data_IF_250441475775
#
_entry.id   IF_250441475775
#
_cell.length_a   1.000
_cell.length_b   1.000
_cell.length_c   1.000
_cell.angle_alpha   90.00
_cell.angle_beta   90.00
_cell.angle_gamma   90.00
#
_symmetry.space_group_name_H-M   'P 1'
#
loop_
_entity.id
_entity.type
_entity.pdbx_description
1 polymer ?
#
# COMPACT_ATOMS: atom_id res chain seq x y z
N UNK A 1 -49.29 48.38 -46.56
CA UNK A 1 -49.99 47.30 -45.86
C UNK A 1 -49.07 46.65 -45.48
N UNK A 2 -48.41 47.06 -43.93
CA UNK A 2 -47.28 46.66 -43.24
C UNK A 2 -48.13 44.93 -42.14
N UNK A 3 -47.15 44.13 -42.52
CA UNK A 3 -47.04 43.02 -41.86
C UNK A 3 -45.46 42.41 -40.71
N UNK A 4 -45.77 42.70 -39.62
CA UNK A 4 -44.50 42.66 -38.59
C UNK A 4 -43.80 40.88 -38.39
N UNK A 5 -42.72 40.86 -38.65
CA UNK A 5 -42.26 39.66 -38.03
C UNK A 5 -41.64 39.89 -36.69
N UNK A 6 -42.54 38.52 -36.31
CA UNK A 6 -42.59 37.97 -34.93
C UNK A 6 -40.98 37.90 -34.01
N UNK A 7 -41.08 39.12 -33.22
CA UNK A 7 -39.75 39.32 -32.29
C UNK A 7 -39.42 38.02 -31.27
N UNK A 8 -38.96 37.23 -30.72
CA UNK A 8 -39.24 36.75 -29.74
C UNK A 8 -38.63 37.29 -28.23
N UNK A 9 -39.18 37.70 -27.39
CA UNK A 9 -39.24 38.72 -26.41
C UNK A 9 -38.70 38.09 -25.18
N UNK A 10 -37.18 37.92 -25.34
CA UNK A 10 -36.42 37.24 -24.21
C UNK A 10 -36.48 38.67 -23.25
N UNK A 11 -37.28 38.20 -21.82
CA UNK A 11 -37.05 39.01 -20.58
C UNK A 11 -35.00 39.22 -20.02
N UNK A 12 -34.82 40.32 -19.40
CA UNK A 12 -33.06 40.48 -19.47
C UNK A 12 -32.37 40.48 -20.24
N UNK A 13 -32.23 41.15 -21.77
CA UNK A 13 -30.90 41.16 -22.23
C UNK A 13 -29.85 40.39 -22.32
N UNK A 14 -30.08 39.13 -22.24
CA UNK A 14 -29.31 37.95 -22.08
C UNK A 14 -28.68 37.65 -23.54
N UNK A 15 -27.34 37.86 -24.27
CA UNK A 15 -27.02 37.39 -24.89
C UNK A 15 -27.30 36.08 -25.24
N UNK A 16 -27.58 35.44 -26.44
CA UNK A 16 -27.63 33.91 -26.60
C UNK A 16 -26.14 33.68 -26.55
N UNK A 17 -25.86 32.63 -25.86
CA UNK A 17 -24.20 32.04 -25.88
C UNK A 17 -24.62 31.36 -27.45
N UNK A 18 -23.21 31.58 -27.87
CA UNK A 18 -23.42 31.11 -29.23
C UNK A 18 -22.13 29.61 -29.19
N UNK A 19 -23.35 28.72 -28.65
CA UNK A 19 -22.45 26.97 -28.49
C UNK A 19 -21.65 26.67 -29.59
N UNK A 20 -22.32 27.30 -30.70
CA UNK A 20 -21.12 26.55 -31.69
C UNK A 20 -19.76 27.14 -31.80
N UNK A 21 -19.10 28.09 -31.78
CA UNK A 21 -17.50 28.59 -31.50
C UNK A 21 -17.06 28.02 -30.93
N UNK A 22 -17.53 27.38 -29.52
CA UNK A 22 -16.41 26.77 -28.32
C UNK A 22 -16.71 25.30 -28.80
N UNK A 23 -17.92 24.81 -29.30
CA UNK A 23 -17.63 23.44 -30.07
C UNK A 23 -16.31 23.15 -30.97
N UNK A 24 -16.69 24.35 -31.71
CA UNK A 24 -14.95 24.37 -32.91
C UNK A 24 -13.69 24.37 -32.10
N UNK A 25 -13.39 25.14 -31.17
CA UNK A 25 -12.19 25.65 -30.16
C UNK A 25 -11.74 24.27 -29.50
N UNK A 26 -12.68 23.41 -29.07
CA UNK A 26 -12.68 21.94 -28.16
C UNK A 26 -12.13 21.15 -29.34
N UNK A 27 -12.78 21.05 -30.96
CA UNK A 27 -12.41 20.25 -31.57
C UNK A 27 -10.91 20.64 -32.44
N UNK A 28 -10.35 21.71 -32.26
CA UNK A 28 -8.88 22.57 -32.51
C UNK A 28 -8.04 21.81 -31.59
N UNK A 29 -8.58 21.92 -30.54
CA UNK A 29 -7.46 21.70 -29.43
C UNK A 29 -7.01 20.19 -29.34
N UNK A 30 -7.56 19.28 -30.03
CA UNK A 30 -7.49 17.63 -29.87
C UNK A 30 -6.15 16.88 -30.75
N UNK A 31 -5.38 18.20 -31.05
CA UNK A 31 -4.30 18.06 -31.72
C UNK A 31 -3.00 17.78 -30.93
N UNK A 32 -2.92 18.29 -29.66
CA UNK A 32 -1.45 18.40 -28.88
C UNK A 32 -2.01 17.69 -27.55
N UNK A 33 -2.50 16.35 -27.81
CA UNK A 33 -2.34 15.40 -26.19
C UNK A 33 -0.97 16.07 -25.31
N UNK A 34 -0.37 16.71 -25.08
CA UNK A 34 0.16 17.21 -23.95
C UNK A 34 -0.42 17.41 -22.47
N UNK A 35 -0.79 16.47 -21.48
CA UNK A 35 -1.15 16.94 -20.25
C UNK A 35 -1.57 18.35 -20.19
N UNK A 36 -2.49 18.81 -20.20
CA UNK A 36 -3.04 20.10 -20.30
C UNK A 36 -4.41 19.87 -18.67
N UNK A 37 -3.66 20.03 -17.16
CA UNK A 37 -4.42 20.27 -16.42
C UNK A 37 -4.48 22.12 -16.32
N UNK A 38 -5.13 23.05 -16.11
CA UNK A 38 -5.42 24.13 -15.93
C UNK A 38 -4.99 24.28 -14.76
N UNK A 39 -3.79 24.64 -14.48
CA UNK A 39 -2.63 25.57 -13.91
C UNK A 39 -1.75 26.15 -14.61
N UNK A 40 -1.68 27.63 -14.50
CA UNK A 40 -0.49 28.37 -14.61
C UNK A 40 1.38 27.84 -14.28
N UNK A 41 1.79 27.45 -15.23
CA UNK A 41 3.58 28.25 -14.97
C UNK A 41 4.38 26.63 -14.19
N UNK A 42 4.15 25.61 -14.13
CA UNK A 42 4.90 24.49 -14.32
C UNK A 42 4.63 23.20 -14.63
N UNK A 43 4.96 22.25 -15.37
CA UNK A 43 4.73 21.44 -15.92
C UNK A 43 4.60 20.16 -15.10
N UNK A 44 3.93 19.35 -14.79
CA UNK A 44 3.76 18.52 -14.21
C UNK A 44 4.61 17.11 -14.75
N UNK A 45 5.58 16.39 -13.86
CA UNK A 45 6.56 15.54 -14.04
C UNK A 45 5.66 14.29 -14.28
N UNK A 46 6.31 13.62 -15.36
CA UNK A 46 4.88 12.78 -16.11
C UNK A 46 4.94 11.54 -15.41
N UNK A 47 3.66 11.18 -14.90
CA UNK A 47 3.23 10.01 -13.93
C UNK A 47 4.16 8.59 -14.38
N UNK A 48 4.94 8.72 -15.30
CA UNK A 48 5.85 7.93 -15.89
C UNK A 48 6.14 8.00 -16.69
N UNK A 49 8.05 8.58 -17.01
CA UNK A 49 8.45 9.21 -18.10
C UNK A 49 8.41 8.17 -19.12
N UNK A 50 8.30 7.11 -18.67
CA UNK A 50 8.12 6.10 -20.51
C UNK A 50 6.86 5.91 -21.14
N UNK A 51 5.57 6.82 -20.82
CA UNK A 51 4.33 6.65 -21.30
C UNK A 51 4.43 7.54 -22.05
N UNK A 52 4.63 7.34 -23.63
CA UNK A 52 3.79 8.18 -24.64
C UNK A 52 2.28 8.36 -24.24
N UNK A 53 1.54 9.33 -25.01
CA UNK A 53 0.15 9.48 -24.91
C UNK A 53 -0.50 8.23 -26.34
N UNK A 54 -1.09 7.35 -25.14
CA UNK A 54 -1.60 5.78 -25.96
C UNK A 54 -3.24 7.38 -26.13
N UNK A 55 -3.64 6.95 -27.25
CA UNK A 55 -5.09 7.05 -27.64
C UNK A 55 -5.65 6.28 -26.88
N UNK A 56 -6.75 6.72 -25.76
CA UNK A 56 -7.03 5.42 -25.22
C UNK A 56 -8.47 5.36 -25.10
N UNK A 57 -8.92 6.24 -26.07
CA UNK A 57 -10.22 5.86 -26.76
C UNK A 57 -10.37 5.28 -28.16
N UNK A 58 -9.47 5.31 -29.20
CA UNK A 58 -8.99 3.88 -29.97
C UNK A 58 -9.78 2.60 -30.01
N UNK A 59 -10.85 1.96 -30.41
CA UNK A 59 -11.85 0.63 -30.73
C UNK A 59 -12.28 0.67 -29.36
N UNK A 60 -12.15 1.07 -28.83
CA UNK A 60 -13.67 1.07 -27.45
C UNK A 60 -15.43 1.22 -27.98
N UNK A 61 -15.82 0.63 -27.67
CA UNK A 61 -17.22 0.88 -28.16
C UNK A 61 -17.70 1.22 -27.09
N UNK A 62 -18.87 2.26 -27.18
CA UNK A 62 -19.44 3.25 -26.49
C UNK A 62 -20.12 3.40 -24.94
N UNK A 63 -20.17 2.33 -24.53
CA UNK A 63 -20.48 1.52 -23.05
C UNK A 63 -19.26 1.79 -21.99
N UNK A 64 -18.24 1.08 -22.70
CA UNK A 64 -16.85 0.78 -22.21
C UNK A 64 -15.94 2.71 -22.45
N UNK A 65 -16.48 3.28 -23.44
CA UNK A 65 -15.40 4.91 -23.35
C UNK A 65 -16.49 5.64 -22.38
N UNK A 66 -17.85 5.30 -22.08
CA UNK A 66 -18.40 6.01 -20.95
C UNK A 66 -17.85 5.74 -19.10
N UNK A 67 -17.87 4.57 -19.10
CA UNK A 67 -17.06 4.29 -18.01
C UNK A 67 -15.54 4.77 -18.07
N UNK A 68 -15.06 4.55 -18.66
CA UNK A 68 -13.62 5.59 -18.67
C UNK A 68 -13.58 7.22 -18.59
N UNK A 69 -14.73 7.77 -18.93
CA UNK A 69 -15.03 9.02 -19.11
C UNK A 69 -15.13 9.22 -17.60
N UNK A 70 -16.16 8.52 -16.77
CA UNK A 70 -16.65 8.75 -15.40
C UNK A 70 -15.22 8.60 -14.36
N UNK A 71 -14.48 8.22 -14.70
CA UNK A 71 -12.98 7.95 -13.86
C UNK A 71 -11.72 9.01 -13.86
N UNK A 72 -12.41 10.08 -14.94
CA UNK A 72 -12.01 11.03 -14.71
C UNK A 72 -12.81 12.19 -13.58
N UNK A 73 -13.65 11.63 -12.91
CA UNK A 73 -14.79 12.47 -11.98
C UNK A 73 -13.94 12.72 -10.59
N UNK A 74 -13.82 13.70 -9.73
CA UNK A 74 -13.32 13.36 -8.67
C UNK A 74 -14.18 12.76 -7.66
N UNK A 75 -15.50 12.81 -7.73
CA UNK A 75 -16.35 12.01 -7.07
C UNK A 75 -16.32 10.52 -6.77
N UNK A 76 -15.95 9.90 -5.72
CA UNK A 76 -15.94 8.54 -5.47
C UNK A 76 -17.24 7.82 -5.68
N UNK A 77 -18.55 8.01 -5.53
CA UNK A 77 -19.61 7.93 -6.00
C UNK A 77 -19.91 7.49 -7.20
N UNK A 78 -19.60 8.41 -8.04
CA UNK A 78 -19.33 8.46 -9.82
C UNK A 78 -18.09 6.82 -9.92
N UNK A 79 -17.69 6.97 -9.51
CA UNK A 79 -16.20 6.47 -10.11
C UNK A 79 -16.69 4.65 -9.70
N UNK A 80 -17.46 4.61 -8.74
CA UNK A 80 -18.02 3.61 -7.78
C UNK A 80 -18.71 3.04 -8.82
N UNK A 81 -20.06 3.53 -9.42
CA UNK A 81 -20.93 3.27 -10.35
C UNK A 81 -20.47 2.98 -11.84
N UNK A 82 -19.24 3.84 -11.96
CA UNK A 82 -18.68 3.42 -13.29
C UNK A 82 -18.05 2.07 -13.19
N UNK A 83 -17.20 1.67 -12.16
CA UNK A 83 -16.20 0.36 -12.05
C UNK A 83 -17.18 -0.94 -11.86
N UNK A 84 -18.99 -0.62 -11.03
CA UNK A 84 -19.99 -1.69 -11.22
C UNK A 84 -20.17 -1.52 -12.72
N UNK A 85 -20.60 -0.60 -13.10
CA UNK A 85 -20.98 -1.10 -14.91
C UNK A 85 -19.60 -1.42 -15.31
N UNK A 86 -18.49 -1.14 -15.46
CA UNK A 86 -17.90 -1.90 -16.05
C UNK A 86 -17.48 -3.38 -15.88
N UNK A 87 -17.45 -4.08 -14.50
CA UNK A 87 -17.44 -5.27 -14.10
C UNK A 87 -18.59 -5.70 -14.72
N UNK A 88 -19.73 -5.48 -15.13
CA UNK A 88 -20.80 -5.99 -15.67
C UNK A 88 -20.77 -6.34 -17.02
N UNK A 89 -19.90 -4.85 -17.94
CA UNK A 89 -19.80 -5.00 -19.33
C UNK A 89 -19.19 -6.03 -19.92
N UNK A 90 -17.70 -6.33 -18.31
CA UNK A 90 -16.69 -7.21 -18.75
C UNK A 90 -17.29 -8.96 -18.36
N UNK A 91 -18.46 -8.81 -17.91
CA UNK A 91 -19.09 -10.39 -17.72
C UNK A 91 -19.64 -10.70 -18.80
N UNK A 92 -20.72 -9.71 -19.53
CA UNK A 92 -21.81 -9.85 -20.77
C UNK A 92 -20.91 -9.90 -21.95
N UNK A 93 -19.86 -8.58 -22.65
CA UNK A 93 -19.58 -8.30 -23.85
C UNK A 93 -18.64 -9.71 -24.74
N UNK A 94 -18.32 -9.33 -25.40
CA UNK A 94 -17.48 -10.65 -25.97
C UNK A 94 -16.08 -10.10 -25.58
N UNK A 95 -14.92 -11.13 -25.71
CA UNK A 95 -14.13 -11.14 -24.76
C UNK A 95 -13.07 -10.35 -25.53
N UNK A 96 -12.85 -9.74 -27.14
CA UNK A 96 -12.31 -8.54 -28.25
C UNK A 96 -12.57 -7.02 -27.65
N UNK A 97 -13.71 -7.20 -27.40
CA UNK A 97 -13.87 -5.85 -26.61
C UNK A 97 -13.09 -5.26 -24.99
N UNK A 98 -13.48 -6.75 -24.68
CA UNK A 98 -11.98 -6.92 -23.21
C UNK A 98 -11.17 -6.20 -23.35
N UNK A 99 -10.55 -6.91 -24.21
CA UNK A 99 -9.38 -7.22 -25.21
C UNK A 99 -8.96 -5.60 -25.80
N UNK A 100 -9.71 -4.66 -25.87
CA UNK A 100 -9.20 -3.25 -26.85
C UNK A 100 -9.81 -2.61 -25.47
N UNK A 101 -10.53 -3.25 -24.56
CA UNK A 101 -10.16 -1.91 -22.81
C UNK A 101 -8.82 -1.85 -22.47
N UNK A 102 -8.01 -2.98 -22.93
CA UNK A 102 -6.85 -2.77 -22.12
C UNK A 102 -6.03 -1.78 -21.73
N UNK A 103 -5.44 -1.21 -23.27
CA UNK A 103 -5.09 0.01 -23.22
C UNK A 103 -5.21 1.09 -22.02
N UNK A 104 -6.78 1.43 -22.09
CA UNK A 104 -7.29 2.46 -21.42
C UNK A 104 -7.48 1.94 -20.07
N UNK A 105 -7.39 0.55 -19.29
CA UNK A 105 -7.64 0.19 -18.55
C UNK A 105 -6.32 0.34 -17.50
N UNK A 106 -5.14 -0.37 -18.43
CA UNK A 106 -4.10 0.11 -18.39
C UNK A 106 -3.06 1.68 -17.63
N UNK A 107 -3.95 2.65 -17.80
CA UNK A 107 -3.86 3.83 -17.80
C UNK A 107 -4.75 4.15 -16.98
N UNK A 108 -6.13 3.69 -16.30
CA UNK A 108 -6.52 4.13 -14.80
C UNK A 108 -6.49 3.14 -13.97
N UNK A 109 -5.48 2.10 -14.03
CA UNK A 109 -5.87 0.73 -13.30
C UNK A 109 -5.01 1.49 -11.84
N UNK A 110 -3.85 2.36 -12.24
CA UNK A 110 -2.51 2.40 -11.23
C UNK A 110 -3.14 3.81 -10.56
N UNK A 111 -4.46 4.44 -10.98
CA UNK A 111 -4.90 5.64 -10.14
C UNK A 111 -5.68 5.55 -9.51
N UNK A 112 -6.82 4.42 -10.01
CA UNK A 112 -7.58 3.71 -9.35
C UNK A 112 -7.31 2.79 -8.06
N UNK A 113 -6.57 2.21 -8.30
CA UNK A 113 -5.69 1.08 -7.15
C UNK A 113 -5.21 1.84 -6.19
N UNK A 114 -5.08 2.99 -6.04
CA UNK A 114 -4.65 3.55 -4.87
C UNK A 114 -5.63 4.80 -4.53
N UNK A 115 -7.07 4.95 -4.78
CA UNK A 115 -7.93 5.74 -4.71
C UNK A 115 -8.01 6.57 -3.17
N UNK A 116 -8.41 7.49 -2.98
CA UNK A 116 -8.63 7.85 -1.75
C UNK A 116 -10.01 6.66 -0.92
N UNK A 117 -10.86 6.56 -1.76
CA UNK A 117 -12.24 5.86 -1.47
C UNK A 117 -11.86 4.87 -1.36
N UNK A 118 -12.27 4.22 -0.41
CA UNK A 118 -11.75 2.48 -0.27
C UNK A 118 -12.51 1.09 -1.23
N UNK A 119 -14.43 1.88 -1.67
CA UNK A 119 -15.11 0.96 -2.83
C UNK A 119 -14.32 1.05 -3.77
N UNK A 120 -13.89 2.33 -4.35
CA UNK A 120 -13.54 2.38 -5.78
C UNK A 120 -12.26 1.72 -5.52
N UNK A 121 -11.53 1.88 -4.72
CA UNK A 121 -10.36 0.41 -4.79
C UNK A 121 -10.41 -0.75 -4.94
N UNK A 122 -11.59 -1.36 -3.54
CA UNK A 122 -12.03 -2.36 -3.96
C UNK A 122 -12.58 -2.69 -5.24
N UNK A 123 -13.91 -1.98 -6.21
CA UNK A 123 -13.89 -2.46 -7.10
C UNK A 123 -13.31 -2.17 -8.34
N UNK A 124 -11.79 -1.89 -7.97
CA UNK A 124 -11.16 -1.61 -8.94
C UNK A 124 -10.03 -2.92 -9.43
N UNK A 125 -10.09 -3.61 -7.98
CA UNK A 125 -9.82 -5.10 -7.96
C UNK A 125 -10.37 -5.85 -8.68
N UNK A 126 -12.31 -5.72 -8.40
CA UNK A 126 -12.94 -6.54 -9.05
C UNK A 126 -12.92 -6.71 -10.24
N UNK A 127 -13.08 -5.35 -11.32
CA UNK A 127 -12.30 -4.91 -12.59
C UNK A 127 -11.02 -5.80 -13.02
N UNK A 128 -9.86 -5.81 -12.09
CA UNK A 128 -9.18 -6.29 -13.10
C UNK A 128 -8.77 -7.62 -12.72
N UNK A 129 -9.61 -8.22 -11.68
CA UNK A 129 -9.84 -9.69 -12.11
C UNK A 129 -10.40 -10.10 -13.00
N UNK A 130 -11.89 -9.79 -13.31
CA UNK A 130 -12.96 -9.68 -14.85
C UNK A 130 -11.85 -9.48 -15.46
N UNK A 131 -11.35 -8.63 -15.84
CA UNK A 131 -9.98 -7.83 -17.62
C UNK A 131 -9.50 -9.53 -17.76
N UNK A 132 -8.08 -9.28 -16.15
CA UNK A 132 -7.26 -10.28 -16.38
C UNK A 132 -7.69 -11.70 -17.00
N UNK A 133 -8.66 -12.46 -16.04
CA UNK A 133 -9.35 -13.67 -16.21
C UNK A 133 -9.84 -13.81 -17.96
N UNK A 134 -9.88 -12.69 -18.87
CA UNK A 134 -10.83 -12.27 -19.85
C UNK A 134 -9.30 -12.33 -20.94
N UNK A 135 -9.19 -11.32 -20.74
CA UNK A 135 -7.80 -11.45 -21.60
C UNK A 135 -6.79 -12.31 -21.81
N UNK A 136 -6.63 -13.00 -20.70
CA UNK A 136 -5.46 -14.12 -20.47
C UNK A 136 -4.04 -13.90 -20.95
N UNK A 137 -3.60 -14.18 -21.44
CA UNK A 137 -2.38 -13.96 -22.01
C UNK A 137 -2.15 -12.60 -23.34
N UNK A 138 -2.84 -11.69 -23.63
CA UNK A 138 -3.21 -10.52 -24.21
C UNK A 138 -3.21 -9.52 -23.05
N UNK A 139 -3.09 -9.98 -22.05
CA UNK A 139 -2.55 -8.87 -20.88
C UNK A 139 -1.13 -8.76 -21.32
N UNK A 140 -0.35 -9.49 -21.11
CA UNK A 140 1.53 -9.21 -21.28
C UNK A 140 1.64 -7.78 -21.96
N UNK A 141 1.69 -7.43 -22.66
CA UNK A 141 1.75 -6.09 -23.31
C UNK A 141 1.31 -4.90 -22.74
N UNK A 142 0.59 -5.11 -21.93
CA UNK A 142 -0.05 -4.01 -20.50
C UNK A 142 0.56 -4.15 -19.19
N UNK A 143 1.73 -5.32 -19.15
CA UNK A 143 1.69 -5.93 -17.75
C UNK A 143 2.77 -5.16 -16.89
N UNK A 144 3.92 -4.60 -17.76
CA UNK A 144 4.48 -3.51 -17.25
C UNK A 144 4.21 -2.33 -16.59
N UNK A 145 2.87 -1.79 -16.83
CA UNK A 145 1.88 -0.55 -16.28
C UNK A 145 0.98 -1.12 -15.21
N UNK A 146 0.66 -2.37 -15.18
CA UNK A 146 -0.28 -3.03 -14.41
C UNK A 146 0.33 -3.81 -13.59
N UNK A 147 1.30 -4.45 -13.66
CA UNK A 147 1.92 -4.79 -12.22
C UNK A 147 2.43 -4.55 -10.94
N UNK A 148 3.18 -3.12 -11.15
CA UNK A 148 3.52 -2.46 -10.01
C UNK A 148 2.22 -2.24 -9.22
N UNK A 149 1.60 -1.27 -9.44
CA UNK A 149 0.18 -1.18 -9.56
C UNK A 149 -0.35 -2.49 -9.02
N UNK A 150 -0.71 -3.53 -9.39
CA UNK A 150 -1.25 -4.78 -9.00
C UNK A 150 -0.68 -4.93 -7.54
N UNK A 151 1.07 -5.41 -7.32
CA UNK A 151 1.22 -5.81 -6.09
C UNK A 151 1.45 -4.78 -5.11
N UNK A 152 1.56 -3.57 -5.60
CA UNK A 152 0.49 -2.40 -3.83
C UNK A 152 -0.78 -3.03 -3.51
N UNK A 153 -1.93 -3.00 -4.36
CA UNK A 153 -2.95 -3.51 -4.46
C UNK A 153 -3.31 -4.86 -3.73
N UNK A 154 -2.19 -5.94 -3.43
CA UNK A 154 -2.26 -6.99 -2.91
C UNK A 154 -1.86 -6.85 -1.61
N UNK A 155 -1.52 -5.64 -1.08
CA UNK A 155 -1.30 -5.09 0.19
C UNK A 155 -2.09 -3.82 0.46
N UNK A 156 -3.02 -3.61 0.55
CA UNK A 156 -3.81 -2.66 1.03
C UNK A 156 -4.14 -2.72 2.13
N UNK A 157 -4.14 -1.59 3.00
CA UNK A 157 -4.57 -1.79 4.02
C UNK A 157 -6.31 -1.80 4.21
N UNK A 158 -7.22 -1.85 3.27
CA UNK A 158 -8.37 -2.29 2.96
C UNK A 158 -8.80 -3.23 2.89
N UNK A 159 -9.11 -4.61 3.80
CA UNK A 159 -8.99 -6.00 3.91
C UNK A 159 -9.77 -6.70 2.53
N UNK A 160 -10.92 -6.29 2.03
CA UNK A 160 -11.71 -6.76 0.87
C UNK A 160 -10.80 -6.14 -0.45
N UNK A 161 -10.51 -5.11 -0.63
CA UNK A 161 -9.28 -4.78 -1.90
C UNK A 161 -8.43 -5.51 -1.83
N UNK A 162 -7.30 -5.64 -0.36
CA UNK A 162 -6.37 -6.55 -0.46
C UNK A 162 -6.49 -7.90 -1.00
N UNK A 163 -7.83 -8.27 -0.67
CA UNK A 163 -8.24 -9.99 -0.93
C UNK A 163 -8.21 -10.09 -2.26
N UNK A 164 -8.94 -9.24 -2.91
CA UNK A 164 -9.57 -9.24 -4.36
C UNK A 164 -8.15 -8.87 -5.06
N UNK A 165 -7.63 -8.17 -4.75
CA UNK A 165 -5.98 -7.91 -5.53
C UNK A 165 -5.18 -9.23 -5.25
N UNK A 166 -4.95 -9.78 -4.36
CA UNK A 166 -3.77 -10.92 -3.87
C UNK A 166 -4.60 -12.28 -4.47
N UNK A 167 -6.06 -12.27 -4.48
CA UNK A 167 -6.43 -13.38 -5.17
C UNK A 167 -6.67 -13.52 -6.96
N UNK A 168 -6.85 -12.26 -7.51
CA UNK A 168 -6.51 -11.87 -8.80
C UNK A 168 -5.19 -12.29 -8.92
N UNK A 169 -4.49 -11.85 -8.31
CA UNK A 169 -2.98 -11.97 -8.93
C UNK A 169 -2.05 -13.82 -9.10
N UNK A 170 -2.93 -14.46 -7.79
CA UNK A 170 -2.28 -15.74 -7.65
C UNK A 170 -3.40 -16.77 -9.08
N UNK A 171 -4.30 -16.30 -8.95
CA UNK A 171 -5.06 -17.08 -10.15
C UNK A 171 -4.72 -16.30 -11.42
N UNK A 172 -4.14 -15.50 -12.02
CA UNK A 172 -3.49 -14.97 -12.96
C UNK A 172 -2.48 -15.23 -13.12
N UNK A 173 -1.22 -15.81 -12.06
CA UNK A 173 -0.07 -16.32 -12.52
C UNK A 173 0.13 -17.17 -11.21
N UNK A 174 -0.82 -18.50 -11.66
CA UNK A 174 -0.12 -19.62 -10.89
C UNK A 174 1.32 -20.16 -10.77
N UNK A 175 1.61 -20.99 -9.60
CA UNK A 175 2.76 -21.66 -9.59
C UNK A 175 4.07 -20.34 -9.71
N UNK A 176 5.02 -21.26 -10.31
CA UNK A 176 6.26 -19.70 -10.54
C UNK A 176 6.12 -18.74 -11.52
N UNK A 177 5.16 -18.95 -12.31
CA UNK A 177 4.68 -17.87 -12.96
C UNK A 177 4.87 -16.19 -12.74
N UNK A 178 4.24 -15.92 -11.52
CA UNK A 178 4.32 -14.59 -10.56
C UNK A 178 5.79 -14.38 -10.47
N UNK A 179 6.54 -15.25 -9.94
CA UNK A 179 8.03 -14.58 -10.01
C UNK A 179 8.58 -14.46 -11.45
N UNK A 180 8.12 -14.72 -12.74
CA UNK A 180 8.46 -14.70 -14.11
C UNK A 180 8.02 -13.49 -14.27
N UNK A 181 6.69 -12.90 -14.12
CA UNK A 181 6.10 -11.46 -14.18
C UNK A 181 6.51 -10.82 -13.73
N UNK A 182 7.58 -10.95 -12.14
CA UNK A 182 7.74 -9.79 -11.88
C UNK A 182 9.23 -9.51 -12.15
N UNK A 183 9.77 -10.72 -12.78
CA UNK A 183 11.10 -10.69 -13.75
C UNK A 183 11.12 -9.68 -14.50
N UNK A 184 9.98 -9.88 -15.52
CA UNK A 184 10.00 -9.15 -16.42
C UNK A 184 9.61 -7.95 -16.56
N UNK A 185 9.06 -7.12 -15.21
CA UNK A 185 8.45 -5.94 -15.11
C UNK A 185 9.18 -5.10 -14.19
N UNK A 186 10.55 -6.18 -13.82
CA UNK A 186 11.21 -5.65 -12.81
C UNK A 186 11.98 -4.19 -12.50
N UNK A 187 11.99 -3.41 -13.32
CA UNK A 187 12.27 -2.50 -13.60
C UNK A 187 11.27 -1.21 -13.30
N UNK A 188 10.01 -1.52 -13.73
CA UNK A 188 8.56 -0.71 -13.51
C UNK A 188 8.57 -1.12 -12.33
N UNK A 189 8.35 -1.66 -11.64
CA UNK A 189 8.33 -2.52 -10.50
C UNK A 189 9.11 -1.43 -8.90
N UNK A 190 9.99 -1.92 -9.56
CA UNK A 190 11.32 -1.48 -8.18
C UNK A 190 11.50 0.11 -8.31
N UNK A 191 11.41 0.75 -9.54
CA UNK A 191 11.09 1.66 -10.16
C UNK A 191 10.06 2.88 -9.54
N UNK A 192 8.71 2.28 -9.52
CA UNK A 192 7.24 2.35 -8.52
C UNK A 192 7.91 2.85 -7.24
N UNK A 193 7.84 1.48 -6.76
CA UNK A 193 8.10 1.21 -4.92
C UNK A 193 9.08 1.97 -4.89
N UNK A 194 10.23 1.98 -5.51
CA UNK A 194 10.95 3.17 -4.40
C UNK A 194 11.31 4.84 -4.78
N UNK A 195 10.47 4.98 -5.73
CA UNK A 195 9.84 6.23 -5.67
C UNK A 195 8.91 6.99 -4.46
N UNK A 196 7.89 6.18 -4.69
CA UNK A 196 6.51 5.74 -3.83
C UNK A 196 7.65 6.04 -1.98
N UNK A 197 8.04 5.12 -1.91
CA UNK A 197 9.18 5.18 -0.21
C UNK A 197 9.66 6.19 -0.25
N UNK A 198 10.30 6.89 -1.12
CA UNK A 198 11.35 7.73 -1.50
C UNK A 198 10.48 9.44 -1.27
N UNK A 199 9.33 9.40 -1.99
CA UNK A 199 8.81 10.74 -1.90
C UNK A 199 7.31 11.04 -0.82
N UNK A 200 7.60 10.09 -0.19
CA UNK A 200 6.52 9.63 1.32
C UNK A 200 5.35 9.55 0.47
N UNK A 201 5.51 9.02 -0.96
CA UNK A 201 3.78 8.71 -1.48
C UNK A 201 2.99 10.32 -2.00
N UNK A 202 3.44 10.93 -1.96
CA UNK A 202 2.90 12.55 -2.37
C UNK A 202 2.74 12.81 -3.56
N UNK A 203 4.26 12.02 -4.32
CA UNK A 203 4.47 12.54 -5.74
C UNK A 203 3.16 11.87 -6.98
N UNK A 204 2.07 11.14 -6.33
CA UNK A 204 0.45 11.06 -7.22
C UNK A 204 -0.24 11.34 -6.47
N UNK A 205 -0.37 12.24 -5.46
CA UNK A 205 -1.53 12.85 -5.32
C UNK A 205 -1.71 14.20 -6.07
N UNK A 206 -2.90 15.34 -6.37
CA UNK A 206 -3.18 16.46 -6.55
C UNK A 206 -2.85 17.44 -5.42
N UNK A 207 -2.40 18.24 -5.68
CA UNK A 207 -1.94 19.55 -4.90
C UNK A 207 -3.19 19.89 -4.31
N UNK A 208 -4.50 19.99 -4.53
CA UNK A 208 -5.63 20.13 -4.43
C UNK A 208 -6.18 19.81 -2.84
N UNK A 209 -5.51 18.13 -2.51
CA UNK A 209 -6.13 18.27 -1.32
C UNK A 209 -5.68 18.58 -0.06
N UNK A 210 -6.51 18.40 0.90
CA UNK A 210 -6.07 18.93 2.29
C UNK A 210 -4.90 18.27 2.69
N UNK A 211 -4.15 19.05 3.55
CA UNK A 211 -2.64 18.38 3.70
C UNK A 211 -2.37 17.54 4.53
N UNK A 212 -3.13 17.18 5.47
CA UNK A 212 -3.29 16.09 6.51
C UNK A 212 -3.99 14.68 5.63
N UNK A 213 -5.00 14.86 4.87
CA UNK A 213 -5.34 14.29 4.46
C UNK A 213 -4.30 13.18 3.27
N UNK A 214 -3.63 14.18 2.42
CA UNK A 214 -2.57 14.18 1.62
C UNK A 214 -1.47 13.06 2.52
N UNK A 215 -1.21 13.99 3.47
CA UNK A 215 -0.28 12.91 3.74
C UNK A 215 -0.31 11.28 4.56
N UNK A 216 -1.81 11.40 4.91
CA UNK A 216 -2.32 10.14 5.35
C UNK A 216 -2.46 8.77 4.27
N UNK A 217 -2.24 9.70 3.11
CA UNK A 217 -2.85 8.95 2.00
C UNK A 217 -1.48 8.35 1.64
N UNK A 218 -0.24 9.57 1.58
CA UNK A 218 0.69 9.09 1.17
C UNK A 218 1.31 8.15 2.31
N UNK A 219 1.40 7.92 3.51
CA UNK A 219 1.58 6.82 4.26
C UNK A 219 0.83 5.65 4.14
N UNK A 220 -0.11 5.58 3.43
CA UNK A 220 -0.81 4.44 2.50
C UNK A 220 -0.45 3.65 1.93
N UNK A 221 0.25 4.61 0.73
CA UNK A 221 1.15 4.48 -0.74
C UNK A 221 1.75 3.74 -0.07
N UNK A 222 3.11 4.32 1.05
CA UNK A 222 4.22 4.03 1.42
C UNK A 222 3.99 2.55 2.17
N UNK A 223 3.38 2.62 3.03
CA UNK A 223 2.88 1.15 3.26
C UNK A 223 3.00 -0.03 2.53
N UNK A 224 1.66 0.28 1.63
CA UNK A 224 1.48 -0.78 0.51
C UNK A 224 2.74 -1.08 -0.34
N UNK A 225 3.53 -0.21 -0.44
CA UNK A 225 4.63 -0.05 -1.46
C UNK A 225 6.07 -1.46 -0.28
N UNK A 226 5.86 -1.15 0.80
CA UNK A 226 7.02 -1.58 1.39
C UNK A 226 6.31 -3.12 1.56
N UNK A 227 5.22 -3.73 1.60
CA UNK A 227 4.83 -4.51 1.53
C UNK A 227 4.94 -5.20 0.17
N UNK A 228 4.11 -4.96 -0.72
CA UNK A 228 4.96 -5.09 -2.29
C UNK A 228 6.24 -5.44 -2.36
N UNK A 229 7.24 -4.67 -1.51
CA UNK A 229 8.58 -5.01 -2.19
C UNK A 229 9.05 -6.85 -1.12
N UNK A 230 8.23 -6.74 -0.13
CA UNK A 230 8.32 -7.93 0.72
C UNK A 230 7.75 -9.01 -0.05
N UNK A 231 6.60 -8.96 -0.53
CA UNK A 231 5.51 -9.93 -1.54
C UNK A 231 6.50 -10.18 -2.81
N UNK A 232 7.03 -9.15 -3.45
CA UNK A 232 8.15 -9.76 -4.42
C UNK A 232 9.30 -10.61 -3.98
N UNK A 233 9.76 -10.06 -3.19
CA UNK A 233 10.93 -11.30 -2.24
C UNK A 233 10.22 -12.74 -2.14
N UNK A 234 8.93 -12.38 -1.13
CA UNK A 234 8.92 -14.11 -1.38
C UNK A 234 8.32 -14.88 -2.70
N UNK A 235 8.01 -13.71 -3.66
CA UNK A 235 7.71 -14.68 -4.65
C UNK A 235 9.05 -14.97 -5.62
N UNK A 236 9.88 -14.37 -5.33
CA UNK A 236 11.17 -14.45 -6.34
C UNK A 236 11.89 -16.01 -5.83
N UNK A 237 12.42 -16.74 -6.88
CA UNK A 237 12.92 -17.47 -6.56
C UNK A 237 15.06 -17.45 -6.01
N UNK A 238 15.38 -18.19 -5.65
CA UNK A 238 16.48 -18.01 -4.99
C UNK A 238 17.36 -17.37 -6.38
N UNK A 239 17.52 -17.87 -7.39
CA UNK A 239 18.43 -17.41 -8.36
C UNK A 239 17.93 -15.97 -9.01
N UNK A 240 17.48 -15.86 -8.60
CA UNK A 240 16.90 -14.18 -8.86
C UNK A 240 17.11 -13.27 -7.75
N UNK A 241 18.11 -13.57 -6.79
CA UNK A 241 18.49 -12.97 -5.29
C UNK A 241 19.64 -11.61 -5.59
N UNK A 242 20.56 -11.67 -6.68
CA UNK A 242 21.56 -11.17 -6.99
C UNK A 242 21.14 -9.67 -7.38
N UNK A 243 19.88 -9.90 -8.58
CA UNK A 243 19.39 -8.32 -9.20
C UNK A 243 18.60 -7.72 -8.16
N UNK A 244 17.58 -8.16 -7.02
CA UNK A 244 16.90 -7.67 -6.20
C UNK A 244 17.75 -7.41 -5.18
N UNK A 245 19.16 -7.60 -4.77
CA UNK A 245 19.51 -7.15 -3.73
C UNK A 245 20.08 -5.85 -3.72
N UNK A 246 20.60 -5.79 -5.36
CA UNK A 246 21.18 -4.30 -6.17
C UNK A 246 20.08 -3.57 -6.16
N UNK A 247 19.10 -3.85 -6.21
CA UNK A 247 17.82 -2.89 -6.05
C UNK A 247 17.48 -2.41 -4.69
N UNK A 248 17.38 -3.54 -3.73
CA UNK A 248 17.35 -2.95 -2.16
C UNK A 248 18.30 -2.06 -1.68
N UNK A 249 19.67 -2.26 -2.55
CA UNK A 249 20.76 -1.56 -1.44
C UNK A 249 20.94 0.10 -1.24
N UNK A 250 19.67 0.63 -2.50
CA UNK A 250 19.94 2.27 -2.55
C UNK A 250 19.21 2.70 -1.28
N UNK A 251 17.80 1.93 -1.20
CA UNK A 251 16.69 1.83 -0.24
C UNK A 251 17.42 1.64 1.49
N UNK A 252 18.18 0.59 1.32
CA UNK A 252 18.83 0.45 2.84
C UNK A 252 19.83 1.57 2.97
N UNK A 253 20.46 2.02 2.09
CA UNK A 253 21.11 3.47 2.61
C UNK A 253 20.20 4.52 2.81
N UNK A 254 19.27 4.97 2.40
CA UNK A 254 18.30 6.00 2.52
C UNK A 254 17.88 6.44 3.97
N UNK A 255 18.49 7.45 4.31
CA UNK A 255 18.20 7.83 5.66
C UNK A 255 16.23 8.11 5.77
N UNK A 256 15.75 8.09 4.85
CA UNK A 256 14.23 8.33 4.76
C UNK A 256 13.92 7.30 5.20
N UNK A 257 14.13 6.03 4.59
CA UNK A 257 13.55 4.56 4.89
C UNK A 257 14.14 3.91 6.49
N UNK A 258 14.78 4.26 6.47
CA UNK A 258 15.26 3.80 8.32
C UNK A 258 14.06 5.00 9.31
N UNK A 259 13.91 6.47 8.89
CA UNK A 259 12.87 7.37 9.40
C UNK A 259 11.25 6.20 9.94
N UNK A 260 11.27 5.63 9.15
CA UNK A 260 9.57 4.99 8.96
C UNK A 260 9.71 4.37 10.24
N UNK A 261 10.70 3.25 10.47
CA UNK A 261 10.72 2.22 11.63
C UNK A 261 10.07 3.23 12.60
N UNK A 262 10.06 4.79 12.88
CA UNK A 262 9.78 5.53 14.24
C UNK A 262 8.36 6.62 13.83
N UNK A 263 7.92 5.77 12.22
CA UNK A 263 6.49 6.83 12.15
C UNK A 263 5.48 7.05 13.14
N UNK A 264 5.01 8.12 13.32
CA UNK A 264 3.58 7.80 14.43
C UNK A 264 2.29 6.90 14.00
N UNK A 265 2.18 6.58 12.50
CA UNK A 265 1.22 5.57 12.01
C UNK A 265 1.74 4.30 12.09
N UNK A 266 1.24 3.60 12.88
CA UNK A 266 1.78 2.02 13.41
C UNK A 266 1.22 0.97 12.31
N UNK A 267 0.67 1.93 11.10
CA UNK A 267 0.21 0.70 9.63
C UNK A 267 1.55 0.98 9.19
N UNK A 268 2.33 1.72 9.04
CA UNK A 268 3.19 2.08 8.12
C UNK A 268 4.92 1.73 8.43
N UNK A 269 4.70 1.83 10.12
CA UNK A 269 5.38 1.03 10.67
C UNK A 269 5.48 -0.27 10.67
N UNK A 270 4.45 -1.58 10.59
CA UNK A 270 4.06 -2.65 10.60
C UNK A 270 4.66 -3.08 9.50
N UNK A 271 4.26 -2.06 8.26
CA UNK A 271 4.56 -2.46 6.77
C UNK A 271 5.95 -1.94 6.59
N UNK A 272 7.11 -1.54 7.43
CA UNK A 272 8.31 -1.52 7.86
C UNK A 272 9.13 -2.61 8.46
N UNK A 273 8.56 -2.90 9.45
CA UNK A 273 8.98 -3.93 10.15
C UNK A 273 8.47 -5.76 9.13
N UNK A 274 8.01 -5.64 8.51
CA UNK A 274 7.34 -6.77 7.66
C UNK A 274 8.44 -6.72 6.26
N UNK A 275 8.69 -5.75 5.75
CA UNK A 275 10.08 -5.44 4.79
C UNK A 275 11.47 -5.59 5.64
N UNK A 276 11.87 -5.47 6.47
CA UNK A 276 12.94 -5.44 7.22
C UNK A 276 12.95 -6.85 7.60
N UNK A 277 11.87 -7.51 7.83
CA UNK A 277 12.16 -9.05 8.34
C UNK A 277 12.49 -10.10 7.05
N UNK A 278 11.76 -9.89 6.17
CA UNK A 278 11.73 -10.14 4.94
C UNK A 278 13.19 -10.16 4.45
N UNK A 279 13.65 -8.63 4.56
CA UNK A 279 15.15 -8.72 3.91
C UNK A 279 15.99 -9.54 4.18
N UNK A 280 16.81 -9.89 6.17
CA UNK A 280 17.08 -10.16 6.40
C UNK A 280 17.11 -12.32 6.39
N UNK A 281 15.60 -12.38 6.46
CA UNK A 281 15.30 -13.66 6.07
C UNK A 281 15.47 -14.49 4.89
N UNK A 282 16.20 -13.39 3.59
CA UNK A 282 16.42 -13.74 2.38
C UNK A 282 17.75 -13.68 2.05
N UNK A 283 18.08 -12.15 2.97
CA UNK A 283 19.80 -11.99 2.37
C UNK A 283 20.71 -11.30 3.66
N UNK A 284 19.87 -12.31 4.73
CA UNK A 284 21.12 -11.84 6.14
C UNK A 284 22.46 -12.37 5.94
N UNK A 285 23.11 -12.78 4.79
CA UNK A 285 24.40 -12.92 4.39
C UNK A 285 24.98 -12.23 4.08
N UNK A 286 24.37 -11.10 3.74
CA UNK A 286 24.69 -10.24 2.31
C UNK A 286 24.64 -8.94 3.19
N UNK A 287 23.99 -8.83 4.73
CA UNK A 287 23.49 -7.45 4.40
C UNK A 287 25.10 -7.34 5.51
N UNK A 288 25.38 -5.73 5.69
CA UNK A 288 26.72 -5.37 6.45
C UNK A 288 26.10 -5.27 7.99
N UNK A 289 27.62 -5.29 8.99
CA UNK A 289 27.20 -5.50 10.14
C UNK A 289 26.58 -3.85 10.57
N UNK A 290 26.65 -2.50 9.66
CA UNK A 290 26.45 -1.46 10.08
C UNK A 290 24.87 -1.86 9.97
N UNK A 291 23.94 -1.79 8.48
CA UNK A 291 23.17 -1.95 8.34
C UNK A 291 22.28 -2.70 9.75
N UNK A 292 22.81 -3.99 10.11
CA UNK A 292 21.82 -5.30 11.15
C UNK A 292 22.06 -4.64 12.63
N UNK A 293 23.05 -3.63 12.44
CA UNK A 293 23.10 -2.73 13.91
C UNK A 293 21.95 -1.54 13.55
N UNK A 294 21.74 -0.88 13.04
CA UNK A 294 20.36 -0.08 12.73
C UNK A 294 19.25 -0.70 12.66
N UNK A 295 19.05 -1.84 11.87
CA UNK A 295 17.87 -2.79 12.16
C UNK A 295 17.44 -3.16 13.81
N UNK A 296 18.47 -3.41 14.01
CA UNK A 296 18.47 -4.02 15.90
C UNK A 296 18.00 -3.04 16.79
N UNK A 297 18.52 -1.76 16.85
CA UNK A 297 18.34 -0.40 17.18
C UNK A 297 16.95 -0.01 17.09
N UNK A 298 16.53 -0.09 15.84
CA UNK A 298 15.20 0.16 15.57
C UNK A 298 13.91 -0.47 16.16
N UNK A 299 14.05 -1.76 15.83
CA UNK A 299 13.31 -2.74 16.26
C UNK A 299 12.88 -2.97 18.06
N UNK A 300 14.66 -2.60 18.65
CA UNK A 300 14.52 -2.79 19.68
C UNK A 300 14.31 -1.74 20.33
N UNK A 301 13.78 -0.02 19.82
CA UNK A 301 13.51 1.13 20.06
C UNK A 301 11.86 1.04 20.60
N UNK A 302 11.13 1.32 21.48
CA UNK A 302 9.70 1.44 21.80
C UNK A 302 9.25 2.29 20.72
N UNK A 303 7.92 2.30 19.89
CA UNK A 303 7.31 2.33 19.34
C UNK A 303 6.74 4.57 19.96
N UNK A 304 6.77 5.33 19.26
CA UNK A 304 6.47 6.52 19.11
C UNK A 304 4.69 6.46 20.02
N UNK A 305 5.25 7.02 21.23
CA UNK A 305 3.66 7.14 22.25
C UNK A 305 2.65 7.67 21.28
N UNK A 306 1.72 6.83 21.02
CA UNK A 306 0.21 7.68 20.65
C UNK A 306 0.16 8.89 20.85
N UNK A 307 -0.48 9.63 19.96
CA UNK A 307 -0.70 11.36 20.23
C UNK A 307 -1.84 11.13 20.89
N UNK A 308 -1.82 11.98 22.27
CA UNK A 308 -2.74 11.72 22.90
C UNK A 308 -3.99 12.50 22.29
N UNK A 309 -5.09 12.12 21.83
CA UNK A 309 -6.40 12.87 21.82
C UNK A 309 -6.34 14.01 22.20
N UNK A 310 -6.07 15.63 21.92
CA UNK A 310 -6.43 16.34 22.61
C UNK A 310 -7.77 17.02 22.93
N UNK A 311 -8.47 16.13 24.18
CA UNK A 311 -10.20 15.98 23.89
C UNK A 311 -10.28 17.64 25.04
N UNK A 312 -10.51 18.68 24.39
CA UNK A 312 -11.13 19.82 24.74
C UNK A 312 -12.16 19.31 25.67
N UNK A 313 -12.21 18.95 26.88
CA UNK A 313 -13.53 18.48 27.72
C UNK A 313 -14.06 19.86 27.86
N UNK A 314 -15.13 19.78 27.62
CA UNK A 314 -15.80 20.94 28.16
C UNK A 314 -16.39 21.17 29.56
N UNK A 315 -16.36 22.48 30.32
CA UNK A 315 -16.68 22.64 31.45
C UNK A 315 -17.51 22.08 32.16
N UNK A 316 -17.06 21.24 33.48
CA UNK A 316 -17.77 20.26 33.94
C UNK A 316 -18.88 21.42 34.83
N UNK A 317 -20.06 21.14 34.99
CA UNK A 317 -21.36 21.32 35.68
C UNK A 317 -20.66 20.73 37.14
N UNK A 318 -21.56 21.62 38.19
CA UNK A 318 -20.95 21.37 39.71
C UNK A 318 -21.64 20.61 39.98
N UNK A 319 -21.24 19.93 41.89
CA UNK A 319 -21.16 18.72 42.01
C UNK A 319 -22.86 18.23 43.67
N UNK A 320 -23.25 17.53 42.79
CA UNK A 320 -24.25 17.13 43.72
C UNK A 320 -24.54 15.67 43.56
N UNK A 321 -24.36 14.53 44.80
CA UNK A 321 -24.75 13.36 44.73
C UNK A 321 -23.67 12.06 44.20
N UNK A 322 -23.69 11.61 45.87
CA UNK A 322 -22.90 10.37 46.25
C UNK A 322 -23.12 9.02 45.24
N UNK A 323 -21.81 9.07 44.70
CA UNK A 323 -21.73 7.88 43.69
C UNK A 323 -21.58 6.33 44.94
N UNK A 324 -21.83 5.09 44.42
CA UNK A 324 -21.12 4.06 45.54
C UNK A 324 -19.59 3.75 44.38
N UNK A 325 -18.80 3.14 45.09
CA UNK A 325 -17.43 3.22 45.09
C UNK A 325 -17.28 2.30 44.14
N UNK A 326 -16.79 2.69 42.79
CA UNK A 326 -16.29 1.90 41.36
C UNK A 326 -15.93 1.10 41.58
N UNK A 327 -15.63 -0.37 41.31
CA UNK A 327 -14.76 -1.63 41.65
C UNK A 327 -13.26 -1.16 40.83
N UNK A 328 -12.14 -1.27 41.77
CA UNK A 328 -11.00 -1.22 41.12
C UNK A 328 -10.99 -2.02 39.92
N UNK A 329 -10.70 -1.27 39.20
CA UNK A 329 -10.02 -2.62 37.69
C UNK A 329 -9.27 -2.56 37.65
N UNK A 330 -9.06 -3.93 38.35
CA UNK A 330 -7.83 -5.25 37.95
C UNK A 330 -7.25 -4.12 36.36
N UNK A 331 -5.99 -4.29 36.57
CA UNK A 331 -4.82 -3.32 35.72
C UNK A 331 -5.16 -4.53 34.49
N UNK A 332 -6.08 -4.11 33.65
CA UNK A 332 -5.93 -4.43 32.15
C UNK A 332 -4.75 -4.50 31.56
N UNK A 333 -3.56 -5.14 31.51
CA UNK A 333 -2.56 -4.96 30.73
C UNK A 333 -3.10 -4.25 29.50
N UNK A 334 -2.65 -2.96 29.12
CA UNK A 334 -2.47 -1.91 27.84
C UNK A 334 -2.28 -3.01 27.11
N UNK A 335 -3.51 -2.93 26.03
CA UNK A 335 -3.55 -3.95 24.27
C UNK A 335 -2.25 -3.32 23.77
N UNK A 336 -1.19 -4.77 23.54
CA UNK A 336 -0.13 -4.14 22.76
C UNK A 336 -0.32 -3.23 21.33
N UNK A 337 0.69 -2.81 21.03
CA UNK A 337 0.27 -1.96 19.80
C UNK A 337 0.14 -2.55 18.72
N UNK A 338 -0.69 -2.41 17.74
CA UNK A 338 -1.29 -3.45 16.71
C UNK A 338 0.27 -3.78 15.83
N UNK A 339 0.99 -3.15 15.69
CA UNK A 339 2.15 -3.49 14.92
C UNK A 339 3.27 -4.20 16.04
N UNK A 340 2.86 -4.63 17.16
CA UNK A 340 3.92 -5.48 18.18
C UNK A 340 4.34 -6.46 17.64
N UNK A 341 3.32 -7.08 16.84
CA UNK A 341 3.74 -8.58 16.32
C UNK A 341 4.83 -8.92 15.40
N UNK A 342 4.63 -7.63 14.28
CA UNK A 342 5.17 -7.69 12.66
C UNK A 342 6.96 -6.73 13.71
N UNK A 343 7.12 -6.50 14.64
CA UNK A 343 8.44 -6.13 15.29
C UNK A 343 9.10 -7.16 15.58
N UNK A 344 8.53 -7.96 16.41
CA UNK A 344 8.84 -9.10 16.84
C UNK A 344 8.69 -9.76 15.83
N UNK A 345 8.64 -10.79 14.79
CA UNK A 345 8.53 -11.25 13.67
C UNK A 345 9.68 -10.76 12.75
N UNK A 346 9.79 -9.73 12.92
CA UNK A 346 11.18 -9.03 12.39
C UNK A 346 12.58 -9.13 13.25
N UNK A 347 12.47 -8.86 14.41
CA UNK A 347 13.26 -9.13 15.30
C UNK A 347 13.69 -10.80 15.40
N UNK A 348 13.08 -11.65 15.29
CA UNK A 348 13.49 -12.53 15.63
C UNK A 348 14.24 -12.82 13.90
N UNK A 349 13.54 -12.72 13.12
CA UNK A 349 14.21 -13.18 11.83
C UNK A 349 15.58 -12.05 11.65
N UNK A 350 15.99 -11.06 12.21
CA UNK A 350 17.06 -10.34 12.28
C UNK A 350 18.02 -10.69 12.78
N UNK A 351 17.54 -11.48 14.04
CA UNK A 351 18.37 -12.04 15.25
C UNK A 351 19.16 -13.58 14.64
N UNK A 352 18.08 -14.64 13.92
CA UNK A 352 18.41 -15.79 13.05
C UNK A 352 19.39 -15.47 12.02
N UNK A 353 18.88 -14.45 11.49
CA UNK A 353 20.23 -14.36 10.02
C UNK A 353 21.18 -13.31 9.84
N UNK A 354 21.19 -12.46 11.28
CA UNK A 354 22.14 -11.72 11.20
C UNK A 354 23.03 -12.21 11.72
N UNK A 355 24.55 -12.55 11.27
CA UNK A 355 26.22 -12.69 11.65
C UNK A 355 26.64 -11.53 13.09
N UNK A 356 26.96 -12.55 13.67
CA UNK A 356 27.75 -11.81 15.10
C UNK A 356 26.49 -10.94 15.85
N UNK A 357 25.29 -10.54 15.59
CA UNK A 357 24.46 -10.18 16.59
C UNK A 357 25.00 -9.88 17.61
N UNK A 358 25.87 -11.28 18.46
CA UNK A 358 25.75 -10.64 20.06
C UNK A 358 26.79 -9.81 20.11
N UNK A 359 27.49 -9.16 19.10
CA UNK A 359 29.04 -8.78 18.69
C UNK A 359 28.63 -7.35 19.26
N UNK A 360 27.85 -6.80 19.19
CA UNK A 360 27.32 -5.37 19.19
C UNK A 360 26.33 -5.21 20.07
N UNK A 361 25.62 -6.58 20.41
CA UNK A 361 24.19 -6.50 21.76
C UNK A 361 25.05 -6.24 23.12
N UNK A 362 24.11 -4.89 23.69
CA UNK A 362 25.45 -5.18 25.33
C UNK A 362 24.08 -5.64 26.24
N UNK A 363 24.61 -5.49 27.44
CA UNK A 363 23.42 -6.43 28.31
C UNK A 363 22.48 -5.64 28.35
N UNK A 364 21.91 -4.35 28.53
CA UNK A 364 20.70 -3.95 28.17
C UNK A 364 20.30 -4.48 27.18
N UNK A 365 20.44 -4.44 25.93
CA UNK A 365 19.94 -4.63 24.44
C UNK A 365 19.52 -6.37 24.78
N UNK A 366 20.58 -7.04 25.25
CA UNK A 366 20.10 -8.28 25.59
C UNK A 366 18.75 -8.70 26.96
N UNK A 367 18.96 -7.78 28.19
CA UNK A 367 17.91 -7.99 29.04
C UNK A 367 16.70 -7.15 27.82
N UNK A 368 16.55 -6.18 27.31
CA UNK A 368 15.42 -6.03 26.11
C UNK A 368 15.02 -7.35 25.87
N UNK A 369 15.75 -7.63 24.56
CA UNK A 369 15.71 -9.09 23.72
C UNK A 369 14.68 -10.17 24.81
N UNK A 370 15.44 -10.42 25.87
CA UNK A 370 14.48 -11.27 26.55
C UNK A 370 13.36 -10.88 26.83
N UNK A 371 13.13 -9.64 27.43
CA UNK A 371 11.76 -8.80 27.99
C UNK A 371 10.94 -8.99 26.79
N UNK A 372 11.31 -8.71 25.17
CA UNK A 372 10.48 -8.62 24.48
C UNK A 372 10.24 -10.19 24.27
N UNK A 373 11.00 -11.35 23.95
CA UNK A 373 10.39 -12.61 23.88
C UNK A 373 9.74 -13.22 24.76
N UNK A 374 9.41 -12.49 25.79
CA UNK A 374 9.08 -13.24 26.93
C UNK A 374 7.59 -12.37 26.68
N UNK A 375 7.34 -10.97 26.60
CA UNK A 375 5.85 -10.30 26.04
C UNK A 375 5.49 -11.43 24.91
N UNK A 376 6.41 -11.66 23.74
CA UNK A 376 5.55 -12.59 22.38
C UNK A 376 5.02 -13.78 23.04
N UNK A 377 5.59 -14.55 23.94
CA UNK A 377 5.28 -15.95 24.50
C UNK A 377 4.21 -15.93 25.47
N UNK A 378 4.47 -14.62 26.34
CA UNK A 378 2.85 -14.60 27.13
C UNK A 378 1.18 -14.37 26.58
N UNK A 379 1.68 -13.87 25.01
CA UNK A 379 0.64 -13.11 24.37
C UNK A 379 0.37 -14.25 23.17
N UNK A 380 0.88 -15.86 23.40
CA UNK A 380 0.34 -16.57 23.01
C UNK A 380 0.86 -16.51 20.68
N UNK A 381 2.52 -15.71 21.29
CA UNK A 381 2.89 -15.33 19.27
C UNK A 381 1.70 -14.56 18.39
N UNK A 382 0.81 -13.88 19.13
CA UNK A 382 -0.02 -13.39 18.42
C UNK A 382 -0.69 -14.10 17.03
N UNK A 383 -0.72 -15.65 17.25
CA UNK A 383 -1.47 -16.26 15.86
C UNK A 383 -0.14 -17.26 15.65
N UNK A 384 0.71 -16.14 15.40
CA UNK A 384 2.32 -17.19 14.61
C UNK A 384 3.05 -18.01 15.57
N UNK A 385 2.39 -18.49 16.41
CA UNK A 385 3.12 -19.37 17.50
C UNK A 385 3.88 -20.20 16.73
N UNK A 386 3.93 -21.08 15.82
CA UNK A 386 4.59 -21.76 15.14
C UNK A 386 5.72 -21.63 14.70
N UNK A 387 5.87 -20.46 14.24
CA UNK A 387 6.90 -20.32 13.21
C UNK A 387 7.75 -19.26 14.00
N UNK A 388 7.16 -18.78 14.76
CA UNK A 388 8.29 -17.87 16.12
C UNK A 388 8.72 -18.98 16.84
N UNK A 389 8.24 -19.90 17.17
CA UNK A 389 8.82 -21.09 18.15
C UNK A 389 10.11 -21.63 17.03
N UNK A 390 9.92 -22.15 16.10
CA UNK A 390 11.22 -22.70 15.52
C UNK A 390 12.70 -21.54 15.48
N UNK A 391 12.04 -20.29 15.02
CA UNK A 391 13.05 -18.99 14.89
C UNK A 391 13.34 -18.99 16.40
N UNK A 392 12.54 -18.70 17.29
CA UNK A 392 13.04 -19.17 19.34
C UNK A 392 14.14 -20.20 19.30
N UNK A 393 13.58 -21.31 18.83
CA UNK A 393 14.22 -22.54 19.24
C UNK A 393 15.32 -22.50 18.83
N UNK A 394 16.53 -21.42 17.65
CA UNK A 394 17.28 -22.09 17.16
C UNK A 394 18.12 -20.74 17.52
N UNK A 395 17.16 -19.60 18.63
CA UNK A 395 18.19 -18.65 19.06
C UNK A 395 18.38 -19.38 20.79
N UNK A 396 17.81 -20.22 21.55
CA UNK A 396 17.64 -20.64 22.52
C UNK A 396 19.42 -21.05 23.22
N UNK A 397 20.29 -21.07 22.68
CA UNK A 397 21.78 -21.22 22.43
C UNK A 397 22.42 -19.71 22.39
N UNK A 398 21.93 -19.01 22.05
CA UNK A 398 21.78 -17.18 21.78
C UNK A 398 21.61 -16.73 22.43
N UNK A 399 20.72 -17.03 23.80
CA UNK A 399 20.69 -16.30 24.88
C UNK A 399 21.32 -16.38 26.19
N UNK A 400 21.43 -14.86 27.26
CA UNK A 400 21.92 -15.13 28.38
C UNK A 400 21.45 -16.58 28.93
N UNK A 401 22.51 -17.26 29.77
CA UNK A 401 22.08 -17.90 30.84
C UNK A 401 20.90 -18.07 32.00
N UNK A 402 21.30 -16.39 32.17
CA UNK A 402 20.28 -15.95 33.71
C UNK A 402 18.83 -15.67 32.53
N UNK A 403 18.53 -15.71 31.19
CA UNK A 403 17.33 -15.49 30.82
C UNK A 403 16.37 -16.99 30.41
N UNK A 404 17.10 -18.09 30.43
CA UNK A 404 17.08 -19.38 30.64
C UNK A 404 16.19 -20.18 31.70
N UNK A 405 15.42 -19.26 32.05
CA UNK A 405 15.16 -19.66 33.13
C UNK A 405 13.91 -20.83 33.25
N UNK A 406 13.42 -21.96 34.45
CA UNK A 406 12.15 -22.88 34.08
C UNK A 406 10.78 -22.17 33.63
N UNK A 407 10.36 -20.87 34.08
CA UNK A 407 9.68 -20.22 33.61
C UNK A 407 9.24 -19.54 32.23
N UNK A 408 10.35 -19.65 31.92
CA UNK A 408 10.69 -19.28 30.25
C UNK A 408 10.53 -20.46 29.50
N UNK A 409 11.10 -21.01 29.99
CA UNK A 409 10.58 -22.83 29.04
C UNK A 409 9.03 -23.09 29.31
N UNK A 410 8.81 -22.95 30.12
CA UNK A 410 7.37 -23.16 30.35
C UNK A 410 6.22 -22.39 29.69
N UNK A 411 7.21 -21.17 29.30
CA UNK A 411 6.10 -20.26 28.34
C UNK A 411 6.08 -20.20 27.05
N UNK A 412 7.32 -21.07 27.23
CA UNK A 412 7.54 -21.32 25.07
C UNK A 412 6.88 -22.86 25.21
N UNK A 413 6.72 -23.75 26.26
CA UNK A 413 6.07 -24.99 25.46
C UNK A 413 4.49 -24.88 25.11
N UNK A 414 4.12 -23.87 26.00
CA UNK A 414 2.44 -23.21 26.34
C UNK A 414 2.39 -22.83 25.14
N UNK A 415 2.81 -21.65 24.72
CA UNK A 415 3.39 -20.94 23.68
C UNK A 415 2.71 -21.79 21.91
N UNK A 416 4.05 -22.82 22.44
CA UNK A 416 3.89 -23.84 21.28
C UNK A 416 2.34 -24.87 21.04
N UNK A 417 1.63 -24.92 22.24
CA UNK A 417 0.72 -25.87 22.75
C UNK A 417 -0.71 -25.35 22.13
N UNK A 418 -0.93 -23.45 22.52
CA UNK A 418 -1.68 -23.03 22.06
C UNK A 418 -1.85 -22.52 20.62
N UNK A 419 -0.72 -22.40 19.50
CA UNK A 419 -1.11 -22.19 18.27
C UNK A 419 -1.61 -23.20 17.44
#
# INVERSE_FOLDING_TARGET
MGGKSKRDRTKNNARPSSSGRSAELLISSTKDSAIFGITTGKPLTPIFPTLAAVNIEHGLNTEYALCFKKFNKKDPITKTKALQELLELMRHSATEEAVAALPAWAHFYPILSVDMDRKVREYTQACQAALAARAGRQLAPQLRRLLPAWLLAACDDYGPARHHAHTALMNTFPEEKLGEAISFCREEIIGVLRDNISSGGEGRLLLKTEEEERKAHGRFIVASSLGALALVGAALPAARSDWLWAALQPLLRARAFWALAHAHDHRLRAAWYGMVGSVWARFGARVDADCSRRAWRALLAPPPAAPTPTVTLPAAPTPTETMPAAPIASAAQAAPAADTPHRWAALLLLVHNAQEWRAWADDKDLALLVKRIHELLQNGGWGDAARLAELLLALLPALPSAARTARFYMDLFDSMLIG
#
